data_IF_056164054277
#
_entry.id   IF_056164054277
#
_cell.length_a   1.000
_cell.length_b   1.000
_cell.length_c   1.000
_cell.angle_alpha   90.00
_cell.angle_beta   90.00
_cell.angle_gamma   90.00
#
_symmetry.space_group_name_H-M   'P 1'
#
loop_
_entity.id
_entity.type
_entity.pdbx_description
1 polymer ?
#
# COMPACT_ATOMS: atom_id res chain seq x y z
N UNK A 1 6.38 -12.57 5.64
CA UNK A 1 5.65 -11.69 4.58
C UNK A 1 6.87 -11.59 3.84
N UNK A 2 7.13 -12.12 2.83
CA UNK A 2 8.66 -11.84 1.91
C UNK A 2 7.96 -9.90 1.61
N UNK A 3 8.97 -9.31 1.47
CA UNK A 3 8.76 -8.33 1.38
C UNK A 3 9.29 -7.75 0.00
N UNK A 4 8.78 -8.08 -1.01
CA UNK A 4 9.57 -7.81 -2.76
C UNK A 4 10.00 -6.49 -2.53
N UNK A 5 11.39 -6.18 -3.14
CA UNK A 5 11.88 -5.03 -3.44
C UNK A 5 11.31 -4.33 -4.64
N UNK A 6 11.25 -2.99 -3.73
CA UNK A 6 10.88 -1.70 -5.44
C UNK A 6 12.38 -1.01 -5.84
N UNK A 7 11.82 -0.49 -6.95
CA UNK A 7 12.66 0.85 -6.80
C UNK A 7 11.54 1.73 -6.69
N UNK A 8 12.40 3.08 -5.88
CA UNK A 8 11.79 4.39 -5.61
C UNK A 8 11.72 5.18 -7.02
N UNK A 9 12.56 4.86 -8.11
CA UNK A 9 12.63 5.71 -9.14
C UNK A 9 11.35 5.64 -10.05
N UNK A 10 11.33 4.02 -10.37
CA UNK A 10 10.38 3.95 -11.07
C UNK A 10 8.59 3.94 -10.37
N UNK A 11 8.62 4.03 -8.97
CA UNK A 11 7.22 4.43 -8.28
C UNK A 11 7.07 6.00 -8.78
N UNK A 12 8.09 6.59 -8.77
CA UNK A 12 8.24 8.07 -8.31
C UNK A 12 7.56 8.54 -10.73
N UNK A 13 8.43 7.53 -11.33
CA UNK A 13 8.16 7.67 -12.41
C UNK A 13 6.40 7.59 -13.03
N UNK A 14 6.03 6.48 -12.17
CA UNK A 14 4.55 6.12 -11.94
C UNK A 14 3.32 7.03 -11.90
N UNK A 15 4.06 7.66 -10.75
CA UNK A 15 2.85 8.50 -10.08
C UNK A 15 3.03 9.90 -11.50
N UNK A 16 4.03 10.07 -11.79
CA UNK A 16 3.99 11.13 -12.61
C UNK A 16 3.61 11.18 -13.77
N UNK A 17 3.01 10.14 -14.43
CA UNK A 17 2.69 9.90 -15.79
C UNK A 17 1.21 9.61 -15.59
N UNK A 18 0.65 9.08 -14.65
CA UNK A 18 -0.61 8.54 -14.08
C UNK A 18 -1.25 9.38 -14.30
N UNK A 19 -1.91 11.23 -14.32
CA UNK A 19 -2.30 12.36 -14.80
C UNK A 19 -2.77 12.14 -16.01
N UNK A 20 -1.88 11.86 -17.13
CA UNK A 20 -1.38 11.99 -18.68
C UNK A 20 -2.08 11.05 -19.17
N UNK A 21 -2.57 10.42 -18.71
CA UNK A 21 -2.92 8.79 -19.74
C UNK A 21 -4.18 7.84 -19.09
N UNK A 22 -5.22 7.93 -20.05
CA UNK A 22 -6.65 7.12 -19.61
C UNK A 22 -6.35 5.50 -20.13
N UNK A 23 -5.60 5.48 -21.18
CA UNK A 23 -5.22 3.85 -21.75
C UNK A 23 -4.02 3.21 -20.58
N UNK A 24 -3.34 4.17 -19.49
CA UNK A 24 -2.33 3.22 -18.62
C UNK A 24 -1.17 4.50 -18.25
N UNK A 25 -0.42 3.47 -18.06
CA UNK A 25 1.09 4.92 -17.52
C UNK A 25 1.69 4.49 -18.14
N UNK A 26 2.56 5.39 -18.81
CA UNK A 26 3.66 5.00 -19.88
C UNK A 26 5.17 4.97 -18.89
N UNK A 27 5.83 4.14 -18.58
CA UNK A 27 6.98 3.42 -17.98
C UNK A 27 8.10 3.21 -18.58
N UNK A 28 9.08 3.59 -18.68
CA UNK A 28 10.62 3.35 -19.22
C UNK A 28 9.66 2.66 -20.92
N UNK A 29 8.99 3.72 -21.70
CA UNK A 29 8.83 3.36 -23.32
C UNK A 29 7.42 2.24 -23.39
N UNK A 30 6.79 2.24 -22.10
CA UNK A 30 5.70 0.31 -22.23
C UNK A 30 4.60 1.54 -21.70
N UNK A 31 3.57 1.20 -21.90
CA UNK A 31 1.74 1.21 -21.31
C UNK A 31 1.95 0.23 -20.29
N UNK A 32 1.51 0.41 -19.03
CA UNK A 32 1.12 -0.49 -18.11
C UNK A 32 -0.33 -0.16 -17.97
N UNK A 33 -1.05 -0.90 -17.53
CA UNK A 33 -2.78 -1.06 -17.42
C UNK A 33 -2.43 -0.04 -15.93
N UNK A 34 -3.53 0.56 -15.13
CA UNK A 34 -3.90 0.82 -13.77
C UNK A 34 -5.28 0.79 -13.80
N UNK A 35 -5.78 -0.50 -13.44
CA UNK A 35 -6.98 -0.40 -13.50
C UNK A 35 -7.33 -1.32 -12.02
N UNK A 36 -9.03 -0.80 -11.09
CA UNK A 36 -8.97 -2.22 -10.33
C UNK A 36 -8.74 -3.29 -10.48
N UNK A 37 -9.27 -3.86 -11.65
CA UNK A 37 -9.01 -5.24 -11.97
C UNK A 37 -7.63 -6.00 -12.02
N UNK A 38 -6.95 -4.80 -12.64
CA UNK A 38 -5.77 -5.59 -12.48
C UNK A 38 -5.15 -5.38 -10.40
N UNK A 39 -5.22 -4.75 -9.87
CA UNK A 39 -5.08 -4.78 -8.38
C UNK A 39 -5.51 -5.65 -8.12
N UNK A 40 -7.22 -5.95 -7.85
CA UNK A 40 -7.69 -7.41 -7.50
C UNK A 40 -6.43 -8.31 -7.83
N UNK A 41 -6.42 -8.66 -9.26
CA UNK A 41 -5.54 -10.06 -9.61
C UNK A 41 -4.36 -10.12 -8.74
N UNK A 42 -4.03 -8.76 -8.52
CA UNK A 42 -2.54 -8.84 -7.61
C UNK A 42 -2.87 -9.07 -6.27
N UNK A 43 -3.35 -8.85 -5.73
CA UNK A 43 -3.58 -8.96 -4.20
C UNK A 43 -4.93 -10.22 -4.10
N UNK A 44 -4.84 -10.93 -4.71
CA UNK A 44 -5.96 -12.29 -5.03
C UNK A 44 -7.21 -11.94 -4.30
N UNK A 45 -8.33 -10.37 -4.46
CA UNK A 45 -9.35 -10.25 -3.97
C UNK A 45 -9.90 -10.33 -5.56
N UNK A 46 -11.24 -10.59 -4.90
CA UNK A 46 -12.60 -10.51 -5.76
C UNK A 46 -12.80 -9.63 -6.49
N UNK A 47 -12.97 -9.55 -7.69
CA UNK A 47 -13.51 -8.30 -8.43
C UNK A 47 -15.52 -7.67 -8.02
N UNK A 48 -15.39 -6.97 -7.62
CA UNK A 48 -17.39 -7.07 -7.08
C UNK A 48 -17.58 -5.60 -7.81
N UNK A 49 -18.40 -6.14 -8.88
CA UNK A 49 -19.74 -5.06 -9.40
C UNK A 49 -20.08 -4.10 -9.15
N UNK A 50 -21.32 -4.37 -7.82
CA UNK A 50 -21.52 -3.07 -6.68
C UNK A 50 -20.42 -3.46 -5.21
N UNK A 51 -19.62 -2.14 -5.64
CA UNK A 51 -18.79 -1.72 -4.00
C UNK A 51 -19.93 -1.25 -3.35
N UNK A 52 -19.65 -1.80 -2.11
CA UNK A 52 -20.44 -0.83 -1.39
C UNK A 52 -20.13 0.31 -1.19
N UNK A 53 -20.99 1.66 -1.11
CA UNK A 53 -20.87 3.17 -0.93
C UNK A 53 -20.34 3.51 0.67
N UNK A 54 -18.97 2.62 0.88
CA UNK A 54 -19.24 3.24 2.54
C UNK A 54 -18.47 4.34 2.51
N UNK A 55 -17.90 5.60 1.94
CA UNK A 55 -17.69 6.58 2.55
C UNK A 55 -19.18 7.85 2.71
N UNK A 56 -20.05 7.40 2.19
CA UNK A 56 -21.54 8.22 2.27
C UNK A 56 -21.70 7.43 3.73
N UNK A 57 -21.83 6.68 4.05
CA UNK A 57 -22.12 6.16 5.58
C UNK A 57 -22.70 7.35 6.43
N UNK A 58 -23.01 7.49 7.45
CA UNK A 58 -23.97 7.88 8.14
C UNK A 58 -22.76 8.23 9.36
N UNK A 59 -22.01 9.60 9.86
CA UNK A 59 -20.75 9.20 10.65
C UNK A 59 -21.22 8.57 11.89
N UNK A 60 -22.14 9.16 12.69
CA UNK A 60 -23.48 9.14 13.89
C UNK A 60 -23.79 7.86 13.98
N UNK A 61 -23.85 7.35 12.71
CA UNK A 61 -24.50 5.77 12.66
C UNK A 61 -23.32 4.78 12.93
N UNK A 62 -22.37 5.20 12.67
CA UNK A 62 -20.37 4.30 12.41
C UNK A 62 -19.95 4.22 13.88
N UNK A 63 -20.06 5.54 14.52
CA UNK A 63 -19.40 5.78 15.69
C UNK A 63 -20.42 5.33 16.72
N UNK A 64 -21.88 5.21 16.72
CA UNK A 64 -22.76 4.27 17.71
C UNK A 64 -22.51 2.87 17.51
N UNK A 65 -22.29 2.24 15.86
CA UNK A 65 -21.96 1.14 16.39
C UNK A 65 -20.61 0.41 16.96
N UNK A 66 -19.29 1.33 16.58
CA UNK A 66 -18.13 0.95 16.70
C UNK A 66 -17.96 1.00 18.01
N UNK A 67 -18.75 2.11 18.98
CA UNK A 67 -18.34 2.36 20.33
C UNK A 67 -19.44 1.67 21.25
N UNK A 68 -20.35 0.87 20.78
CA UNK A 68 -21.33 -0.20 21.17
C UNK A 68 -22.20 0.80 22.14
N UNK A 69 -22.85 1.54 20.86
CA UNK A 69 -23.92 2.87 21.78
C UNK A 69 -23.51 3.73 22.71
N UNK A 70 -22.14 3.82 23.10
CA UNK A 70 -21.66 5.05 23.98
C UNK A 70 -21.80 6.00 23.33
N UNK A 71 -21.19 6.25 22.62
CA UNK A 71 -21.26 7.58 21.73
C UNK A 71 -22.47 7.77 20.24
N UNK A 72 -22.99 8.46 20.36
CA UNK A 72 -23.73 8.60 19.24
C UNK A 72 -24.21 9.74 18.28
N UNK A 73 -23.22 11.14 18.96
CA UNK A 73 -22.53 11.94 17.95
C UNK A 73 -20.96 12.52 17.59
N UNK A 74 -20.65 12.73 16.68
CA UNK A 74 -19.46 12.71 16.42
C UNK A 74 -18.60 13.97 17.32
N UNK A 75 -17.87 14.04 18.04
CA UNK A 75 -17.49 14.89 18.79
C UNK A 75 -16.09 15.29 18.74
N UNK A 76 -15.36 13.98 18.26
CA UNK A 76 -13.85 14.04 18.11
C UNK A 76 -13.55 12.59 17.52
N UNK A 77 -12.63 12.36 17.50
CA UNK A 77 -11.69 10.67 17.39
C UNK A 77 -10.99 10.45 18.89
N UNK A 78 -11.79 9.46 19.36
CA UNK A 78 -10.68 8.95 20.68
C UNK A 78 -10.95 7.23 20.43
N UNK A 79 -9.09 6.80 20.12
CA UNK A 79 -9.23 5.13 19.26
C UNK A 79 -9.54 4.08 20.96
N UNK A 80 -10.19 4.73 22.51
CA UNK A 80 -10.39 4.48 23.73
C UNK A 80 -11.55 4.19 23.74
N UNK A 81 -12.27 4.94 23.03
CA UNK A 81 -13.86 4.74 22.79
C UNK A 81 -14.84 3.62 22.28
N UNK A 82 -13.61 3.02 21.04
CA UNK A 82 -13.87 2.13 20.39
C UNK A 82 -14.13 0.81 20.83
N UNK A 83 -14.76 -0.04 20.81
CA UNK A 83 -14.59 -1.80 21.69
C UNK A 83 -13.34 -2.45 20.91
N UNK A 84 -12.85 -3.14 21.31
CA UNK A 84 -11.57 -3.73 21.46
C UNK A 84 -11.15 -4.41 19.77
N UNK A 85 -12.55 -5.36 19.48
CA UNK A 85 -11.93 -5.40 17.84
C UNK A 85 -11.76 -4.73 16.82
N UNK A 86 -12.28 -3.10 17.01
CA UNK A 86 -12.38 -2.19 16.10
C UNK A 86 -10.87 -1.04 16.26
N UNK A 87 -10.71 -1.34 17.78
CA UNK A 87 -9.19 -0.54 17.96
C UNK A 87 -8.34 -1.23 17.14
N UNK A 88 -8.54 -2.80 17.26
CA UNK A 88 -7.11 -3.89 16.65
C UNK A 88 -7.60 -3.23 14.89
N UNK A 89 -8.60 -3.39 14.48
CA UNK A 89 -8.81 -3.09 13.15
C UNK A 89 -8.35 -1.50 12.57
N UNK A 90 -8.83 -0.81 13.24
CA UNK A 90 -8.27 0.64 13.11
C UNK A 90 -6.97 0.94 12.89
N UNK A 91 -5.83 0.17 13.43
CA UNK A 91 -4.39 0.37 13.75
C UNK A 91 -4.33 -0.41 12.72
N UNK A 92 -4.99 -1.67 11.35
CA UNK A 92 -4.61 -2.15 10.39
C UNK A 92 -4.90 -1.22 9.41
N UNK A 93 -5.91 -0.38 9.34
CA UNK A 93 -6.65 0.18 8.26
C UNK A 93 -5.95 1.91 8.18
N UNK A 94 -5.54 2.57 9.32
CA UNK A 94 -4.15 3.40 9.66
C UNK A 94 -2.94 3.15 8.60
N UNK A 95 -2.68 1.83 8.83
CA UNK A 95 -1.38 1.97 8.23
C UNK A 95 -1.24 1.43 7.09
N UNK A 96 -2.39 0.58 6.22
CA UNK A 96 -2.42 -0.63 5.24
C UNK A 96 -3.46 -0.23 3.91
N UNK A 97 -4.65 0.34 4.62
CA UNK A 97 -5.74 0.08 3.56
C UNK A 97 -6.13 1.87 3.40
N UNK A 98 -6.09 2.59 4.04
CA UNK A 98 -6.23 4.31 3.72
C UNK A 98 -4.97 4.81 4.44
N UNK A 99 -3.57 5.00 3.56
CA UNK A 99 -2.76 5.65 4.39
C UNK A 99 -2.52 7.22 4.08
N UNK A 100 -2.32 7.98 5.02
CA UNK A 100 -2.34 9.38 4.89
C UNK A 100 -2.17 10.06 6.29
N UNK A 101 -2.10 11.40 6.23
CA UNK A 101 -1.47 12.18 7.64
C UNK A 101 -2.98 12.34 8.20
N UNK A 102 -2.99 12.12 9.86
CA UNK A 102 -4.32 11.85 10.36
C UNK A 102 -5.00 13.32 10.69
N UNK A 103 -5.57 13.36 8.94
CA UNK A 103 -6.69 14.88 8.97
C UNK A 103 -8.24 13.98 9.47
N UNK A 104 -9.10 15.12 9.95
CA UNK A 104 -10.16 14.74 10.44
C UNK A 104 -10.75 14.36 9.37
N UNK A 105 -10.75 14.39 8.10
CA UNK A 105 -11.53 13.73 6.80
C UNK A 105 -11.23 12.11 7.01
N UNK A 106 -10.05 12.09 7.17
CA UNK A 106 -9.26 10.31 6.95
C UNK A 106 -9.21 10.27 7.87
N UNK A 107 -9.58 10.19 9.16
CA UNK A 107 -10.03 9.80 10.32
C UNK A 107 -11.58 9.07 9.60
N UNK A 108 -12.49 9.92 9.31
CA UNK A 108 -13.57 9.85 9.70
C UNK A 108 -14.29 8.82 8.35
N UNK A 109 -13.34 8.58 7.47
CA UNK A 109 -12.91 7.28 6.57
C UNK A 109 -12.67 6.37 7.08
N UNK A 110 -11.78 5.99 7.87
CA UNK A 110 -11.02 5.26 8.51
C UNK A 110 -12.52 4.43 9.56
N UNK A 111 -13.35 5.42 9.36
CA UNK A 111 -14.46 4.87 10.34
C UNK A 111 -15.10 4.24 9.67
N UNK A 112 -15.96 4.84 8.72
CA UNK A 112 -16.67 4.16 7.99
C UNK A 112 -16.17 2.97 7.52
N UNK A 113 -14.63 3.31 6.85
CA UNK A 113 -14.32 1.88 6.48
C UNK A 113 -14.69 0.58 7.33
N UNK A 114 -14.11 0.65 8.32
CA UNK A 114 -13.99 -0.26 9.41
C UNK A 114 -15.50 -0.52 9.91
N UNK A 115 -16.76 0.06 10.29
CA UNK A 115 -17.96 -0.11 9.65
C UNK A 115 -18.40 -0.92 8.79
N UNK A 116 -18.38 -0.67 7.79
CA UNK A 116 -18.23 -1.71 6.51
C UNK A 116 -17.73 -2.83 6.53
N UNK A 117 -16.86 -3.23 7.03
CA UNK A 117 -15.90 -4.04 7.45
C UNK A 117 -16.67 -4.60 8.70
N UNK A 118 -17.25 -4.31 9.28
CA UNK A 118 -17.66 -4.62 11.04
C UNK A 118 -19.19 -5.60 10.28
N UNK A 119 -19.85 -4.27 9.16
CA UNK A 119 -20.84 -5.65 8.61
C UNK A 119 -20.88 -6.50 7.68
N UNK A 120 -20.01 -6.99 7.06
CA UNK A 120 -19.44 -7.65 6.25
C UNK A 120 -19.89 -6.91 4.96
N UNK A 121 -20.01 -5.64 4.50
CA UNK A 121 -20.69 -5.27 3.22
C UNK A 121 -19.28 -5.33 2.28
N UNK A 122 -19.79 -5.63 0.83
CA UNK A 122 -18.79 -6.23 0.23
C UNK A 122 -17.97 -4.88 -0.23
N UNK A 123 -16.92 -4.73 -0.04
CA UNK A 123 -15.87 -3.58 -0.42
C UNK A 123 -15.10 -4.17 -1.98
N UNK A 124 -14.51 -3.35 -3.35
CA UNK A 124 -13.82 -3.60 -4.18
C UNK A 124 -12.66 -3.19 -3.42
N UNK A 125 -11.69 -3.86 -3.27
CA UNK A 125 -10.63 -3.54 -2.70
C UNK A 125 -9.72 -3.02 -3.91
N UNK A 126 -9.25 -3.28 -5.12
CA UNK A 126 -9.13 -3.22 -6.39
C UNK A 126 -9.32 -1.64 -6.63
N UNK A 127 -10.64 -1.14 -6.21
CA UNK A 127 -11.16 0.23 -6.46
C UNK A 127 -10.83 1.18 -5.49
N UNK A 128 -10.74 0.60 -3.90
CA UNK A 128 -10.55 1.41 -2.75
C UNK A 128 -8.93 1.65 -3.39
N UNK A 129 -7.92 0.80 -3.42
CA UNK A 129 -6.39 0.97 -3.77
C UNK A 129 -6.74 2.23 -4.53
N UNK A 130 -6.93 1.67 -6.16
CA UNK A 130 -6.98 2.70 -7.38
C UNK A 130 -7.09 4.26 -7.06
N UNK A 131 -8.60 4.33 -6.44
CA UNK A 131 -9.36 5.41 -6.15
C UNK A 131 -8.21 6.88 -5.16
N UNK A 132 -7.25 6.09 -4.13
CA UNK A 132 -6.54 6.62 -3.39
C UNK A 132 -5.28 7.05 -4.22
N UNK A 133 -4.65 6.20 -4.85
CA UNK A 133 -3.49 5.92 -5.98
C UNK A 133 -3.84 7.22 -6.92
N UNK A 134 -4.68 7.44 -7.59
CA UNK A 134 -5.50 7.98 -8.54
C UNK A 134 -5.92 10.04 -7.61
N UNK A 135 -5.97 9.73 -6.51
CA UNK A 135 -5.94 10.96 -5.72
C UNK A 135 -5.15 11.40 -5.38
N UNK A 136 -3.58 10.76 -4.83
CA UNK A 136 -2.39 10.82 -4.77
C UNK A 136 -1.99 11.62 -6.41
N UNK A 137 -1.58 11.15 -6.70
CA UNK A 137 -1.13 11.11 -8.11
C UNK A 137 -1.75 12.84 -8.98
N UNK A 138 -2.92 13.70 -8.27
CA UNK A 138 -3.54 14.89 -8.31
C UNK A 138 -2.68 15.57 -7.16
N UNK A 139 -2.10 15.33 -6.35
CA UNK A 139 -1.22 16.16 -5.35
C UNK A 139 0.05 16.60 -6.02
N UNK A 140 0.03 18.26 -5.85
CA UNK A 140 1.22 18.39 -6.49
C UNK A 140 2.72 18.86 -5.10
N UNK A 141 2.53 18.30 -3.88
CA UNK A 141 3.32 18.19 -3.09
C UNK A 141 4.15 16.91 -3.37
N UNK A 142 5.64 17.30 -3.53
CA UNK A 142 6.77 15.88 -3.82
C UNK A 142 7.11 15.83 -3.02
N UNK A 143 7.20 16.32 -1.58
CA UNK A 143 7.33 15.45 0.13
C UNK A 143 6.59 14.38 0.26
N UNK A 144 5.21 14.38 -0.19
CA UNK A 144 3.86 13.73 0.05
C UNK A 144 4.82 12.02 0.28
N UNK A 145 5.07 11.38 1.40
CA UNK A 145 5.14 9.82 1.34
C UNK A 145 4.65 9.13 0.40
N UNK A 146 5.37 7.83 -0.54
CA UNK A 146 4.44 7.34 -1.64
C UNK A 146 3.34 6.42 -0.79
N UNK A 147 2.41 6.64 -1.39
CA UNK A 147 1.30 5.36 -0.99
C UNK A 147 1.23 4.00 -1.87
N UNK A 148 1.30 2.91 -0.65
CA UNK A 148 1.37 1.72 -1.88
C UNK A 148 2.84 1.46 -2.56
N UNK A 149 3.99 2.40 -2.36
CA UNK A 149 5.01 1.92 -3.53
C UNK A 149 5.36 0.41 -3.89
N UNK A 150 5.05 -0.43 -3.07
CA UNK A 150 5.17 -2.04 -3.58
C UNK A 150 4.78 -2.61 -4.10
N UNK A 151 2.86 -2.13 -4.44
CA UNK A 151 1.76 -2.76 -4.93
C UNK A 151 2.20 -2.37 -6.17
N UNK A 152 2.04 -0.53 -6.22
CA UNK A 152 2.63 0.04 -7.71
C UNK A 152 3.69 -0.96 -8.47
N UNK A 153 5.01 -1.18 -7.87
CA UNK A 153 6.13 -1.82 -8.63
C UNK A 153 5.81 -3.68 -8.58
N UNK A 154 5.04 -3.85 -7.76
CA UNK A 154 4.79 -5.50 -8.29
C UNK A 154 3.76 -5.36 -9.61
N UNK A 155 2.94 -4.58 -9.26
CA UNK A 155 1.78 -3.94 -10.58
C UNK A 155 2.38 -4.15 -12.03
N UNK A 156 2.84 -3.45 -11.96
CA UNK A 156 3.93 -3.41 -13.05
C UNK A 156 4.58 -4.52 -13.61
N UNK A 157 5.80 -5.60 -12.38
CA UNK A 157 6.04 -6.05 -12.63
C UNK A 157 5.03 -7.23 -12.87
N UNK A 158 3.96 -7.76 -12.78
CA UNK A 158 3.60 -8.87 -13.16
C UNK A 158 2.41 -8.82 -14.50
N UNK A 159 3.01 -7.57 -15.35
CA UNK A 159 2.39 -7.51 -16.65
C UNK A 159 3.38 -7.38 -17.30
N UNK A 160 4.77 -6.55 -16.70
CA UNK A 160 6.00 -6.97 -17.71
C UNK A 160 7.52 -6.41 -16.85
N UNK A 161 8.45 -7.06 -16.94
CA UNK A 161 9.84 -6.64 -16.44
C UNK A 161 10.05 -5.62 -16.67
N UNK A 162 10.33 -4.46 -16.04
CA UNK A 162 10.62 -3.23 -15.74
C UNK A 162 12.16 -2.89 -16.08
N UNK A 163 12.85 -2.85 -16.71
CA UNK A 163 14.45 -2.46 -17.12
C UNK A 163 14.85 -1.45 -15.91
N UNK A 164 15.98 -1.93 -15.57
CA UNK A 164 16.62 -0.93 -14.24
C UNK A 164 17.79 -0.10 -15.49
N UNK A 165 17.72 1.08 -15.06
CA UNK A 165 18.88 2.28 -15.70
C UNK A 165 19.02 2.59 -15.00
N UNK A 166 20.65 3.04 -15.78
CA UNK A 166 21.79 3.86 -15.15
C UNK A 166 21.14 4.80 -14.10
N UNK A 167 21.28 5.30 -12.48
CA UNK A 167 20.86 6.27 -12.12
C UNK A 167 19.32 5.96 -11.15
N UNK A 168 19.29 5.35 -11.25
CA UNK A 168 17.97 4.06 -10.44
C UNK A 168 18.54 3.70 -8.91
N UNK A 169 17.48 4.33 -8.21
CA UNK A 169 18.32 3.87 -6.77
C UNK A 169 18.21 2.40 -6.55
N UNK A 170 18.91 1.83 -5.33
CA UNK A 170 18.79 0.72 -5.09
C UNK A 170 17.75 0.27 -3.84
N UNK A 171 16.98 -1.09 -5.05
CA UNK A 171 15.54 -1.40 -4.89
C UNK A 171 15.50 -1.54 -3.19
N UNK A 172 14.24 -0.98 -2.59
CA UNK A 172 14.14 -1.00 -0.96
C UNK A 172 13.13 -2.28 -0.98
N UNK A 173 13.75 -2.64 0.40
CA UNK A 173 13.39 -3.84 1.00
C UNK A 173 13.93 -5.22 0.60
N UNK A 174 15.10 -4.98 -0.33
CA UNK A 174 15.60 -6.34 -0.77
C UNK A 174 16.42 -6.78 1.04
N UNK A 175 16.21 -8.56 0.63
CA UNK A 175 16.87 -8.66 2.12
C UNK A 175 18.22 -8.45 2.47
N UNK A 176 18.96 -7.77 3.37
CA UNK A 176 20.16 -7.53 3.63
C UNK A 176 20.77 -9.08 3.79
N UNK A 177 21.79 -9.30 2.68
CA UNK A 177 22.92 -10.38 3.19
C UNK A 177 23.50 -10.16 3.98
N UNK A 178 23.31 -11.21 5.06
CA UNK A 178 23.74 -11.38 6.56
C UNK A 178 25.60 -11.78 5.98
N UNK A 179 25.82 -11.10 5.79
CA UNK A 179 27.43 -11.27 5.74
C UNK A 179 28.44 -11.75 6.97
N UNK A 180 28.30 -12.48 7.59
CA UNK A 180 29.00 -12.97 8.72
C UNK A 180 29.08 -14.52 8.53
N UNK A 181 28.43 -15.40 7.64
CA UNK A 181 29.61 -16.75 7.46
C UNK A 181 30.49 -16.82 5.68
N UNK A 182 30.87 -15.63 5.56
CA UNK A 182 32.09 -16.42 4.66
C UNK A 182 33.12 -17.03 5.77
N UNK A 183 32.79 -18.28 5.00
CA UNK A 183 33.30 -19.45 5.70
C UNK A 183 35.25 -18.91 5.49
N UNK A 184 36.05 -19.22 6.60
CA UNK A 184 37.60 -19.30 6.06
C UNK A 184 37.38 -20.43 5.42
N UNK A 185 37.89 -20.59 3.94
CA UNK A 185 38.34 -21.54 3.17
C UNK A 185 39.88 -20.99 2.45
N UNK A 186 40.29 -20.85 3.70
CA UNK A 186 41.68 -20.51 2.96
C UNK A 186 42.41 -22.34 2.99
N UNK A 187 42.43 -22.36 1.87
CA UNK A 187 43.49 -23.69 1.74
C UNK A 187 44.98 -24.06 2.44
N UNK A 188 45.11 -25.31 2.44
CA UNK A 188 46.28 -25.53 3.20
C UNK A 188 47.38 -24.98 2.32
N UNK A 189 48.38 -24.03 3.33
CA UNK A 189 49.43 -23.57 2.82
C UNK A 189 50.51 -24.74 3.55
N UNK A 190 50.97 -25.38 2.37
CA UNK A 190 52.09 -26.19 1.90
C UNK A 190 53.68 -25.78 2.73
N UNK A 191 53.43 -26.62 3.89
CA UNK A 191 55.13 -26.69 4.57
C UNK A 191 56.45 -26.67 3.82
N UNK A 192 56.89 -25.72 3.27
CA UNK A 192 58.62 -26.05 3.04
C UNK A 192 59.42 -26.38 4.22
N UNK A 193 60.44 -27.19 4.20
CA UNK A 193 61.26 -27.73 5.00
C UNK A 193 62.46 -27.08 4.35
N UNK A 194 63.08 -26.62 5.15
CA UNK A 194 64.61 -26.02 4.85
C UNK A 194 65.97 -26.78 4.56
N UNK A 195 66.44 -26.91 3.95
CA UNK A 195 67.76 -27.30 3.83
C UNK A 195 68.38 -26.10 3.13
#
# INVERSE_FOLDING_TARGET
MHVHPFCPRVVREFISNKPFDDEGVLIRGYVFQFTPAVINRLMMTPTIEHSFEWKDVDLNQTISHLTGDQCSVWTGFNLNALINPFQALYRVCELNWLPGPDSDSMIKNWLRLLYAAAKCNKINFGLLVYDQVIEMTRKTDWDTNLIFPNLIYQLLMLQREVPLLPGDEEPIGRGLPIQGLSGDTSGPRGRRRLY
#
